data_IF_219171998553
#
_entry.id   IF_219171998553
#
_cell.length_a   1.000
_cell.length_b   1.000
_cell.length_c   1.000
_cell.angle_alpha   90.00
_cell.angle_beta   90.00
_cell.angle_gamma   90.00
#
_symmetry.space_group_name_H-M   'P 1'
#
loop_
_entity.id
_entity.type
_entity.pdbx_description
1 polymer ?
#
# COMPACT_ATOMS: atom_id res chain seq x y z
N UNK A 1 -36.78 -9.20 -1.76
CA UNK A 1 -35.87 -9.56 -3.25
C UNK A 1 -36.15 -8.32 -3.87
N UNK A 2 -35.13 -7.42 -4.15
CA UNK A 2 -35.84 -5.80 -5.35
C UNK A 2 -35.08 -6.52 -6.55
N UNK A 3 -35.75 -6.12 -7.27
CA UNK A 3 -35.57 -5.99 -9.06
C UNK A 3 -34.23 -5.63 -9.38
N UNK A 4 -33.32 -6.37 -10.72
CA UNK A 4 -32.36 -5.88 -11.02
C UNK A 4 -32.01 -4.56 -11.82
N UNK A 5 -33.86 -4.07 -12.09
CA UNK A 5 -33.99 -2.69 -12.75
C UNK A 5 -34.08 -1.66 -12.04
N UNK A 6 -34.89 -1.67 -10.85
CA UNK A 6 -34.44 -1.10 -9.33
C UNK A 6 -32.96 -0.58 -9.40
N UNK A 7 -32.35 -1.49 -9.12
CA UNK A 7 -30.58 -1.60 -8.90
C UNK A 7 -30.39 -0.77 -10.44
N UNK A 8 -30.09 -0.53 -11.44
CA UNK A 8 -29.64 -0.27 -12.79
C UNK A 8 -30.03 1.00 -12.79
N UNK A 9 -30.92 2.16 -12.07
CA UNK A 9 -31.54 3.30 -12.01
C UNK A 9 -30.65 3.77 -10.98
N UNK A 10 -30.53 3.47 -9.93
CA UNK A 10 -29.80 3.87 -8.95
C UNK A 10 -28.09 3.79 -9.24
N UNK A 11 -27.64 2.64 -9.76
CA UNK A 11 -26.12 2.92 -10.18
C UNK A 11 -25.73 3.82 -10.92
N UNK A 12 -26.53 4.19 -12.39
CA UNK A 12 -26.27 5.35 -12.86
C UNK A 12 -26.34 6.47 -12.37
N UNK A 13 -27.36 6.27 -11.53
CA UNK A 13 -27.57 8.22 -10.04
C UNK A 13 -26.31 7.88 -9.82
N UNK A 14 -25.02 7.16 -9.14
CA UNK A 14 -24.33 7.31 -8.34
C UNK A 14 -23.19 7.07 -9.06
N UNK A 15 -22.78 6.62 -10.10
CA UNK A 15 -21.89 6.62 -11.13
C UNK A 15 -21.75 7.53 -11.57
N UNK A 16 -22.57 8.77 -11.90
CA UNK A 16 -22.88 10.15 -12.60
C UNK A 16 -22.46 11.06 -11.45
N UNK A 17 -23.13 10.58 -10.06
CA UNK A 17 -22.78 11.84 -9.05
C UNK A 17 -20.95 11.70 -8.66
N UNK A 18 -20.37 10.06 -8.43
CA UNK A 18 -18.73 9.69 -8.53
C UNK A 18 -18.55 10.37 -9.23
N UNK A 19 -18.71 10.23 -10.76
CA UNK A 19 -17.77 10.93 -12.20
C UNK A 19 -17.84 12.66 -11.96
N UNK A 20 -18.87 13.48 -11.07
CA UNK A 20 -19.20 14.73 -11.31
C UNK A 20 -18.17 15.25 -9.86
N UNK A 21 -18.02 14.25 -8.92
CA UNK A 21 -17.31 14.94 -7.40
C UNK A 21 -16.20 15.17 -7.52
N UNK A 22 -15.25 15.89 -6.89
CA UNK A 22 -13.97 16.38 -6.51
C UNK A 22 -13.14 15.40 -5.85
N UNK A 23 -12.41 14.71 -6.11
CA UNK A 23 -11.41 14.12 -4.84
C UNK A 23 -11.38 14.62 -3.65
N UNK A 24 -11.70 14.02 -2.86
CA UNK A 24 -12.23 13.92 -1.39
C UNK A 24 -13.57 14.61 -0.64
N UNK A 25 -14.23 14.60 -1.66
CA UNK A 25 -15.61 15.03 -1.40
C UNK A 25 -16.42 13.57 -0.99
N UNK A 26 -17.32 13.74 0.09
CA UNK A 26 -18.53 13.00 0.50
C UNK A 26 -19.52 13.36 0.12
N UNK A 27 -19.81 12.61 -0.57
CA UNK A 27 -21.59 12.70 -1.66
C UNK A 27 -22.44 11.47 -1.14
N UNK A 28 -23.27 12.44 -0.90
CA UNK A 28 -24.60 11.75 -1.07
C UNK A 28 -25.38 12.06 -1.82
N UNK A 29 -25.49 11.63 -3.03
CA UNK A 29 -26.55 12.59 -4.23
C UNK A 29 -28.08 12.41 -4.04
N UNK A 30 -29.09 13.43 -3.68
CA UNK A 30 -30.02 13.54 -3.83
C UNK A 30 -30.84 12.22 -4.66
N UNK A 31 -31.80 12.14 -3.37
CA UNK A 31 -32.96 10.62 -4.25
C UNK A 31 -32.27 9.33 -3.65
N UNK A 32 -30.75 9.03 -3.31
CA UNK A 32 -30.11 7.33 -3.46
C UNK A 32 -30.30 7.46 -2.45
N UNK A 33 -30.39 7.69 -0.68
CA UNK A 33 -30.83 7.24 0.20
C UNK A 33 -32.06 6.92 0.39
N UNK A 34 -33.45 7.27 -0.56
CA UNK A 34 -34.66 6.88 -0.36
C UNK A 34 -34.33 5.96 -0.94
N UNK A 35 -33.83 5.30 -2.19
CA UNK A 35 -34.17 4.44 -2.94
C UNK A 35 -32.77 3.26 -2.48
N UNK A 36 -31.93 3.40 -1.52
CA UNK A 36 -30.91 2.54 -1.05
C UNK A 36 -32.08 2.11 0.21
N UNK A 37 -32.81 2.71 0.98
CA UNK A 37 -34.28 2.64 2.24
C UNK A 37 -34.74 1.64 1.68
N UNK A 38 -35.36 1.61 -0.21
CA UNK A 38 -36.63 0.83 -0.67
C UNK A 38 -35.75 -0.96 -0.91
N UNK A 39 -34.77 -0.44 -0.69
CA UNK A 39 -34.11 -1.70 -1.14
C UNK A 39 -33.55 -2.48 0.00
N UNK A 40 -33.87 -1.24 1.22
CA UNK A 40 -33.48 -2.35 2.69
C UNK A 40 -31.51 -2.74 2.47
N UNK A 41 -31.23 -1.22 2.44
CA UNK A 41 -29.42 -0.97 1.99
C UNK A 41 -29.63 -0.34 3.25
N UNK A 42 -29.25 -0.42 4.45
CA UNK A 42 -28.97 1.00 5.79
C UNK A 42 -28.29 1.39 6.28
N UNK A 43 -27.13 0.12 6.18
CA UNK A 43 -25.69 0.28 7.04
C UNK A 43 -24.83 0.81 5.68
N UNK A 44 -24.31 2.19 5.59
CA UNK A 44 -23.72 2.91 4.66
C UNK A 44 -22.92 3.80 4.98
N UNK A 45 -22.33 3.29 6.29
CA UNK A 45 -20.97 2.88 7.03
C UNK A 45 -19.83 2.36 7.18
N UNK A 46 -18.90 1.69 6.37
CA UNK A 46 -18.02 0.76 7.16
C UNK A 46 -17.71 0.66 8.26
N UNK A 47 -17.69 -0.47 8.85
CA UNK A 47 -17.15 -0.41 10.35
C UNK A 47 -15.39 -0.67 10.09
N UNK A 48 -15.01 -0.09 10.69
CA UNK A 48 -13.35 0.71 10.83
C UNK A 48 -12.30 -0.36 10.36
N UNK A 49 -12.90 -1.81 10.83
CA UNK A 49 -12.25 -3.00 11.13
C UNK A 49 -12.11 -3.79 10.09
N UNK A 50 -13.70 -3.52 9.28
CA UNK A 50 -13.79 -4.45 7.54
C UNK A 50 -13.75 -3.65 6.62
N UNK A 51 -13.00 -4.32 5.65
CA UNK A 51 -12.83 -3.60 4.44
C UNK A 51 -13.78 -4.23 3.27
N UNK A 52 -14.37 -5.09 3.59
CA UNK A 52 -15.65 -5.62 2.72
C UNK A 52 -16.51 -4.47 2.34
N UNK A 53 -16.90 -3.83 1.07
CA UNK A 53 -17.95 -3.51 0.92
C UNK A 53 -19.08 -3.96 1.24
N UNK A 54 -19.48 -4.91 0.47
CA UNK A 54 -20.88 -6.06 0.46
C UNK A 54 -20.04 -7.60 0.59
N UNK A 55 -21.57 -8.40 1.02
CA UNK A 55 -21.34 -9.64 1.19
C UNK A 55 -22.55 -10.23 -0.12
N UNK A 56 -21.88 -10.96 -0.84
CA UNK A 56 -22.66 -11.87 -1.70
C UNK A 56 -23.38 -13.45 -1.39
N UNK A 57 -24.63 -13.45 -1.23
CA UNK A 57 -24.59 -14.92 -0.46
C UNK A 57 -25.15 -15.82 -1.74
N UNK A 58 -24.59 -16.90 -2.23
CA UNK A 58 -25.39 -17.62 -3.03
C UNK A 58 -25.97 -18.80 -2.67
N UNK A 59 -26.58 -19.11 -4.14
CA UNK A 59 -27.49 -19.38 -4.02
C UNK A 59 -27.97 -21.41 -2.97
N UNK A 60 -26.58 -21.74 -2.46
CA UNK A 60 -26.13 -22.60 -2.06
C UNK A 60 -26.43 -22.69 -0.37
N UNK A 61 -27.46 -23.09 0.33
CA UNK A 61 -27.91 -22.63 1.67
C UNK A 61 -26.30 -23.16 2.58
N UNK A 62 -25.33 -23.99 2.36
CA UNK A 62 -24.29 -24.37 3.10
C UNK A 62 -23.00 -22.58 2.32
N UNK A 63 -23.75 -22.10 1.45
CA UNK A 63 -22.62 -21.55 1.30
C UNK A 63 -22.35 -20.34 2.23
N UNK A 64 -20.88 -20.01 2.20
CA UNK A 64 -20.35 -18.70 2.97
C UNK A 64 -20.99 -17.75 2.65
N UNK A 65 -21.15 -16.66 3.34
CA UNK A 65 -21.50 -14.92 2.98
C UNK A 65 -20.12 -14.88 2.65
N UNK A 66 -19.70 -14.52 1.05
CA UNK A 66 -18.84 -13.89 0.59
C UNK A 66 -18.87 -12.63 0.57
N UNK A 67 -17.49 -12.15 0.92
CA UNK A 67 -17.43 -10.66 1.27
C UNK A 67 -16.46 -9.96 0.03
N UNK A 68 -16.68 -8.88 -0.70
CA UNK A 68 -16.02 -8.09 -1.80
C UNK A 68 -15.63 -6.79 -1.54
N UNK A 69 -14.35 -6.10 -1.83
CA UNK A 69 -13.78 -5.02 -1.67
C UNK A 69 -14.44 -4.15 -3.45
N UNK A 70 -14.94 -2.97 -2.67
CA UNK A 70 -15.10 -2.70 -4.23
C UNK A 70 -13.68 -1.06 -4.77
N UNK A 71 -12.91 -0.89 -5.46
CA UNK A 71 -12.04 -0.23 -5.96
C UNK A 71 -12.37 0.50 -7.06
N UNK A 72 -12.28 2.16 -7.15
CA UNK A 72 -12.46 2.81 -8.03
C UNK A 72 -11.60 2.72 -8.73
N UNK A 73 -11.01 2.84 -9.93
CA UNK A 73 -9.99 3.52 -10.62
C UNK A 73 -10.49 4.93 -11.49
N UNK A 74 -11.24 5.77 -11.14
CA UNK A 74 -11.97 7.06 -11.53
C UNK A 74 -11.33 8.14 -10.82
N UNK A 75 -10.33 7.83 -9.58
CA UNK A 75 -9.33 9.08 -9.11
C UNK A 75 -7.78 8.67 -9.79
N UNK A 76 -7.03 9.44 -9.75
CA UNK A 76 -5.24 9.50 -10.10
C UNK A 76 -4.75 8.37 -9.72
N UNK A 77 -5.51 7.55 -8.36
CA UNK A 77 -4.39 6.39 -8.32
C UNK A 77 -5.31 6.13 -6.79
N UNK A 78 -5.30 4.57 -6.81
CA UNK A 78 -6.08 3.67 -5.59
C UNK A 78 -4.85 3.14 -5.01
N UNK A 79 -4.59 3.73 -3.23
CA UNK A 79 -4.09 3.39 -2.28
C UNK A 79 -4.07 1.83 -1.61
N UNK A 80 -2.93 1.23 -2.01
CA UNK A 80 -2.82 -0.62 -1.26
C UNK A 80 -2.37 -0.20 0.38
N UNK A 81 -1.50 0.48 -0.02
CA UNK A 81 -1.18 1.29 1.21
C UNK A 81 -0.39 2.36 1.41
N UNK A 82 -1.44 3.06 2.59
CA UNK A 82 -1.27 4.35 2.53
C UNK A 82 -1.38 3.92 4.35
N UNK A 83 -0.32 4.36 5.12
CA UNK A 83 -0.45 3.95 6.61
C UNK A 83 0.90 5.37 7.10
N UNK A 84 0.35 6.63 6.12
CA UNK A 84 0.98 7.46 7.38
C UNK A 84 2.45 6.93 8.01
N UNK A 85 2.48 7.87 9.22
CA UNK A 85 3.50 7.35 9.98
C UNK A 85 3.73 6.09 10.50
N UNK A 86 2.86 5.04 10.73
CA UNK A 86 2.98 3.63 10.52
C UNK A 86 4.00 2.90 9.58
N UNK A 87 4.09 3.56 8.73
CA UNK A 87 4.77 2.94 7.41
C UNK A 87 6.09 3.37 7.05
N UNK A 88 6.34 3.85 8.08
CA UNK A 88 8.14 4.21 8.22
C UNK A 88 9.05 3.51 8.29
N UNK A 89 10.15 2.95 7.57
CA UNK A 89 11.48 2.22 8.05
C UNK A 89 12.52 3.08 8.38
N UNK A 90 13.45 2.27 9.20
CA UNK A 90 14.38 3.36 10.01
C UNK A 90 15.23 2.37 9.35
N UNK A 91 16.21 3.80 9.06
CA UNK A 91 17.92 3.56 8.95
C UNK A 91 18.70 4.21 9.82
N UNK A 92 19.56 3.38 10.36
CA UNK A 92 20.83 3.85 11.37
C UNK A 92 21.86 4.59 10.58
N UNK A 93 21.95 5.96 10.93
CA UNK A 93 22.79 6.50 10.54
C UNK A 93 24.51 6.14 11.29
N UNK A 94 25.29 5.40 10.37
CA UNK A 94 26.53 4.86 11.18
C UNK A 94 27.82 5.34 9.89
N UNK A 95 28.89 5.48 10.37
CA UNK A 95 30.41 5.31 9.75
C UNK A 95 30.68 6.91 10.82
N UNK A 96 30.98 8.16 10.13
CA UNK A 96 30.93 9.42 10.93
C UNK A 96 29.86 9.73 11.54
N UNK A 97 30.50 10.61 12.41
CA UNK A 97 29.29 10.62 13.71
C UNK A 97 28.95 11.84 13.75
N UNK A 98 27.52 12.43 12.90
CA UNK A 98 27.57 14.15 12.69
C UNK A 98 27.15 14.51 13.89
N UNK A 99 27.83 16.24 14.11
CA UNK A 99 27.05 17.12 15.17
C UNK A 99 25.95 17.65 14.67
N UNK A 100 25.18 18.17 15.62
CA UNK A 100 23.77 18.58 15.69
C UNK A 100 23.54 19.77 14.18
N UNK A 101 25.13 20.72 14.14
CA UNK A 101 24.55 21.59 12.97
C UNK A 101 25.13 21.04 11.84
N UNK A 102 25.85 19.40 11.91
CA UNK A 102 25.62 18.93 10.42
C UNK A 102 24.19 18.23 10.40
N UNK A 103 23.65 17.62 11.35
CA UNK A 103 22.27 17.43 11.04
C UNK A 103 21.41 18.60 10.48
N UNK A 104 21.36 19.51 11.15
CA UNK A 104 20.65 20.53 10.87
C UNK A 104 20.78 20.65 9.38
N UNK A 105 21.91 21.08 8.78
CA UNK A 105 22.47 21.27 7.27
C UNK A 105 21.80 20.15 6.51
N UNK A 106 21.74 18.63 6.94
CA UNK A 106 21.10 17.85 5.98
C UNK A 106 19.83 18.20 5.95
N UNK A 107 19.40 17.92 7.29
CA UNK A 107 17.76 17.80 6.89
C UNK A 107 17.27 19.23 6.80
N UNK A 108 18.05 20.24 6.65
CA UNK A 108 17.57 21.84 5.61
C UNK A 108 17.87 21.83 4.17
N UNK A 109 18.64 20.68 3.88
CA UNK A 109 18.96 20.58 2.66
C UNK A 109 18.02 20.16 1.36
N UNK A 110 18.02 20.69 0.78
CA UNK A 110 17.04 20.41 -0.51
C UNK A 110 15.68 21.09 -0.73
N UNK A 111 14.12 20.96 -1.56
CA UNK A 111 12.97 21.22 -0.97
C UNK A 111 12.49 20.18 -0.41
N UNK A 112 11.76 20.56 0.17
CA UNK A 112 10.76 19.63 1.56
C UNK A 112 10.47 18.17 1.60
N UNK A 113 10.28 17.71 -0.25
CA UNK A 113 10.24 16.45 -0.39
C UNK A 113 11.81 16.19 -1.03
N UNK A 114 12.90 16.23 -1.41
CA UNK A 114 14.09 16.18 -1.30
C UNK A 114 14.83 15.49 -0.71
N UNK A 115 14.23 13.78 -0.48
CA UNK A 115 14.75 12.84 0.18
C UNK A 115 15.59 12.24 -0.25
N UNK A 116 15.90 12.30 -1.58
CA UNK A 116 17.15 11.78 -2.24
C UNK A 116 18.59 12.43 -2.10
N UNK A 117 18.25 14.13 -2.11
CA UNK A 117 19.40 14.95 -1.69
C UNK A 117 20.07 14.99 -0.50
N UNK A 118 19.08 14.48 0.40
CA UNK A 118 19.45 14.88 1.84
C UNK A 118 19.99 13.15 2.03
N UNK A 119 19.89 11.78 1.59
CA UNK A 119 20.68 10.44 1.45
C UNK A 119 21.95 10.76 1.10
N UNK A 120 21.46 11.40 -0.68
CA UNK A 120 23.13 11.82 -1.10
C UNK A 120 23.91 12.26 0.10
N UNK A 121 23.67 13.29 0.74
CA UNK A 121 24.47 14.58 1.50
C UNK A 121 24.78 13.77 2.47
N UNK A 122 23.92 12.83 3.22
CA UNK A 122 24.51 11.62 4.33
C UNK A 122 25.75 11.15 3.58
N UNK A 123 25.97 10.55 2.70
CA UNK A 123 27.21 9.39 1.87
C UNK A 123 28.02 10.80 1.33
N UNK A 124 28.04 11.78 1.00
CA UNK A 124 28.98 12.73 0.88
C UNK A 124 29.69 13.04 2.03
N UNK A 125 29.00 13.26 2.98
CA UNK A 125 29.34 13.88 4.47
C UNK A 125 30.19 12.23 5.13
N UNK A 126 30.08 10.70 4.52
CA UNK A 126 30.80 9.73 5.16
C UNK A 126 30.16 9.29 6.45
N UNK A 127 28.96 9.72 5.95
CA UNK A 127 27.58 8.96 6.97
C UNK A 127 27.34 7.64 6.16
N UNK A 128 27.03 6.24 6.44
CA UNK A 128 26.16 5.34 5.81
C UNK A 128 25.08 4.96 6.33
N UNK A 129 24.08 4.71 6.03
CA UNK A 129 22.61 4.35 6.13
C UNK A 129 22.41 3.30 6.09
N UNK A 130 22.59 2.39 7.48
CA UNK A 130 21.88 0.43 7.07
C UNK A 130 20.87 0.45 7.58
N UNK A 131 19.49 0.02 7.57
CA UNK A 131 18.80 -0.70 7.59
C UNK A 131 18.89 -1.24 8.82
N UNK A 132 17.82 -0.43 9.74
CA UNK A 132 17.79 -1.10 11.61
C UNK A 132 16.56 -1.68 11.64
N UNK A 133 15.21 -1.06 11.30
CA UNK A 133 13.71 -1.89 11.40
C UNK A 133 12.77 -1.04 11.16
N UNK A 134 11.67 -1.50 11.13
CA UNK A 134 10.44 -0.76 11.00
C UNK A 134 10.13 0.10 12.38
N UNK A 135 9.71 1.69 11.81
CA UNK A 135 9.14 2.50 13.39
C UNK A 135 8.01 2.10 13.97
N UNK A 136 7.25 0.92 13.52
CA UNK A 136 6.02 1.01 14.16
C UNK A 136 5.65 -0.99 14.07
N UNK A 137 5.88 -1.59 15.86
CA UNK A 137 5.79 -2.18 16.11
C UNK A 137 4.50 -3.43 15.54
N UNK A 138 3.63 -3.30 15.44
CA UNK A 138 2.13 -3.44 14.15
C UNK A 138 3.27 -4.01 13.00
N UNK A 139 3.63 -2.82 12.17
CA UNK A 139 3.82 -2.59 10.56
C UNK A 139 4.97 -4.25 10.69
N UNK A 140 5.98 -3.35 11.96
CA UNK A 140 6.74 -4.70 12.00
C UNK A 140 6.69 -6.77 12.01
N UNK A 141 5.68 -6.83 12.94
CA UNK A 141 5.38 -7.87 12.63
C UNK A 141 4.39 -8.09 11.77
N UNK A 142 3.18 -7.57 11.25
CA UNK A 142 2.72 -7.68 10.00
C UNK A 142 3.82 -8.29 8.52
N UNK A 143 4.70 -7.46 8.50
CA UNK A 143 5.42 -7.88 7.41
C UNK A 143 6.60 -8.86 7.41
N UNK A 144 6.75 -9.49 8.81
CA UNK A 144 7.50 -10.31 9.23
C UNK A 144 6.66 -11.70 8.67
N UNK A 145 4.92 -11.68 8.94
CA UNK A 145 4.03 -13.01 8.61
C UNK A 145 4.13 -13.02 7.44
N UNK A 146 5.16 -12.37 6.45
CA UNK A 146 5.28 -12.39 5.22
C UNK A 146 6.09 -12.95 4.69
N UNK A 147 7.55 -12.63 5.37
CA UNK A 147 8.53 -12.77 5.53
C UNK A 147 9.50 -12.38 6.57
N UNK A 148 10.83 -13.14 7.59
CA UNK A 148 11.33 -12.06 8.29
C UNK A 148 12.33 -11.38 8.02
N UNK A 149 12.63 -11.67 6.48
CA UNK A 149 13.34 -10.53 5.61
C UNK A 149 12.79 -9.71 4.76
N UNK A 150 11.58 -9.64 4.98
CA UNK A 150 10.51 -8.75 3.71
C UNK A 150 10.87 -7.55 4.67
N UNK A 151 10.75 -6.68 5.73
CA UNK A 151 10.91 -5.62 6.76
C UNK A 151 11.79 -4.49 5.89
N UNK A 152 13.47 -5.29 5.47
CA UNK A 152 14.91 -5.12 5.18
C UNK A 152 14.61 -4.92 3.79
N UNK A 153 13.82 -5.99 3.11
CA UNK A 153 13.22 -5.96 1.85
C UNK A 153 12.37 -4.85 1.68
N UNK A 154 11.64 -4.10 2.39
CA UNK A 154 10.90 -3.36 2.03
C UNK A 154 11.67 -1.81 1.45
N UNK A 155 12.73 -2.04 2.94
CA UNK A 155 13.24 -0.62 3.26
C UNK A 155 14.24 -0.74 2.10
N UNK A 156 15.22 -1.82 1.59
CA UNK A 156 15.62 -1.16 0.52
C UNK A 156 15.42 -1.46 -0.53
N UNK A 157 13.70 -1.78 -1.20
CA UNK A 157 13.21 -1.10 -2.45
C UNK A 157 12.66 0.46 -2.08
N UNK A 158 12.29 0.80 -0.98
CA UNK A 158 12.32 2.36 -0.76
C UNK A 158 13.47 3.40 -0.77
N UNK A 159 14.59 2.15 -0.18
CA UNK A 159 15.91 3.02 -0.76
C UNK A 159 16.58 3.31 -1.98
N UNK A 160 16.10 2.51 -3.34
CA UNK A 160 16.50 2.20 -4.57
C UNK A 160 15.22 3.45 -5.15
N UNK A 161 14.60 2.92 -4.88
CA UNK A 161 13.23 4.42 -5.14
C UNK A 161 13.81 5.78 -4.97
N UNK A 162 14.23 6.12 -3.93
CA UNK A 162 14.25 7.40 -3.68
C UNK A 162 15.86 7.49 -4.69
N UNK A 163 16.16 7.07 -4.46
CA UNK A 163 17.87 7.02 -5.15
C UNK A 163 17.54 7.18 -6.92
N UNK A 164 17.46 6.05 -6.88
CA UNK A 164 17.88 5.87 -8.50
C UNK A 164 16.06 6.01 -9.58
N UNK A 165 14.90 6.26 -8.53
CA UNK A 165 13.49 7.37 -9.02
C UNK A 165 13.02 6.07 -9.93
N UNK A 166 13.05 4.86 -9.38
CA UNK A 166 12.09 3.59 -9.83
C UNK A 166 11.27 3.55 -9.28
N UNK A 167 9.69 3.66 -9.48
CA UNK A 167 8.96 3.15 -8.41
C UNK A 167 7.80 1.96 -8.92
N UNK A 168 8.22 1.63 -10.17
CA UNK A 168 7.69 0.50 -10.50
C UNK A 168 7.71 -0.37 -9.94
N UNK A 169 6.81 -1.04 -8.59
CA UNK A 169 6.84 -2.76 -7.53
C UNK A 169 7.68 -3.59 -8.74
N UNK A 170 7.18 -4.16 -9.80
CA UNK A 170 8.10 -5.37 -10.89
C UNK A 170 9.71 -4.58 -11.16
N UNK A 171 9.52 -3.21 -11.79
CA UNK A 171 10.89 -3.05 -12.17
C UNK A 171 11.80 -2.89 -10.76
N UNK A 172 11.36 -2.27 -9.43
CA UNK A 172 12.40 -2.29 -8.58
C UNK A 172 12.19 -3.79 -7.87
N UNK A 173 11.76 -4.77 -8.08
CA UNK A 173 11.55 -6.36 -7.48
C UNK A 173 12.83 -6.88 -8.44
N UNK A 174 13.42 -6.46 -10.05
CA UNK A 174 14.05 -6.83 -10.98
C UNK A 174 15.34 -6.35 -10.22
N UNK A 175 15.56 -5.15 -10.13
CA UNK A 175 16.85 -4.35 -9.17
C UNK A 175 17.36 -4.86 -8.24
N UNK A 176 16.07 -5.38 -7.27
CA UNK A 176 16.30 -6.48 -5.96
C UNK A 176 17.29 -7.66 -6.47
N UNK A 177 16.58 -8.12 -7.08
CA UNK A 177 17.06 -9.47 -7.61
C UNK A 177 19.19 -9.21 -8.24
N UNK A 178 19.36 -7.86 -9.01
CA UNK A 178 20.45 -8.18 -9.56
C UNK A 178 21.60 -7.45 -8.31
N UNK A 179 20.95 -6.65 -7.46
CA UNK A 179 21.75 -6.17 -6.67
C UNK A 179 21.85 -6.73 -5.01
N UNK A 180 20.82 -7.72 -5.00
CA UNK A 180 20.85 -8.88 -3.85
C UNK A 180 21.14 -8.14 -2.66
N UNK A 181 20.70 -7.30 -2.40
CA UNK A 181 21.01 -6.63 -0.82
C UNK A 181 20.78 -7.23 0.41
N UNK A 182 19.77 -8.20 -0.02
CA UNK A 182 19.65 -9.38 1.26
C UNK A 182 20.06 -10.66 1.55
N UNK A 183 21.40 -10.55 0.54
CA UNK A 183 22.51 -11.66 0.03
C UNK A 183 21.74 -13.42 -0.11
N UNK A 184 20.27 -12.81 -0.95
CA UNK A 184 19.70 -13.94 -1.18
C UNK A 184 20.36 -15.45 -1.23
N UNK A 185 20.63 -16.76 -1.10
CA UNK A 185 21.30 -17.57 -2.45
C UNK A 185 20.82 -17.66 -3.90
N UNK A 186 21.55 -17.53 -4.59
CA UNK A 186 21.38 -17.98 -6.13
C UNK A 186 20.36 -18.47 -6.47
N UNK A 187 20.22 -19.84 -5.92
CA UNK A 187 19.17 -20.28 -6.32
C UNK A 187 17.84 -20.47 -6.05
N UNK A 188 17.77 -19.82 -4.70
CA UNK A 188 16.32 -18.92 -4.56
C UNK A 188 15.83 -17.79 -5.15
N UNK A 189 16.33 -16.64 -5.62
CA UNK A 189 16.37 -16.14 -6.19
C UNK A 189 15.94 -16.08 -8.07
N UNK A 190 17.05 -17.16 -8.68
CA UNK A 190 16.69 -17.70 -9.86
C UNK A 190 15.62 -18.68 -10.36
N UNK A 191 15.25 -19.94 -9.16
CA UNK A 191 14.59 -21.29 -9.36
C UNK A 191 13.36 -20.98 -8.50
N UNK A 192 13.38 -19.96 -7.71
CA UNK A 192 12.43 -20.18 -6.40
C UNK A 192 11.63 -18.72 -6.44
N UNK A 193 12.67 -17.80 -7.49
CA UNK A 193 12.04 -16.04 -7.88
C UNK A 193 11.74 -15.33 -6.64
N UNK A 194 12.81 -15.50 -5.34
CA UNK A 194 12.17 -15.61 -3.93
C UNK A 194 11.63 -13.53 -3.84
N UNK A 195 12.31 -12.34 -4.45
CA UNK A 195 11.83 -11.45 -4.49
C UNK A 195 10.50 -11.22 -4.82
N UNK A 196 10.40 -11.82 -5.92
CA UNK A 196 8.94 -11.76 -6.75
C UNK A 196 8.26 -12.41 -5.69
N UNK A 197 8.33 -13.53 -5.90
CA UNK A 197 7.38 -14.61 -4.90
C UNK A 197 6.93 -13.21 -3.57
N UNK A 198 7.35 -13.08 -2.81
CA UNK A 198 7.60 -12.50 -1.74
C UNK A 198 6.62 -11.03 -1.70
N UNK A 199 7.13 -10.65 -2.69
CA UNK A 199 6.36 -8.98 -3.15
C UNK A 199 4.90 -9.32 -3.37
N UNK A 200 4.67 -10.40 -4.15
CA UNK A 200 3.04 -10.84 -4.77
C UNK A 200 2.33 -11.03 -3.22
N UNK A 201 3.18 -12.00 -2.58
CA UNK A 201 2.80 -11.99 -0.97
C UNK A 201 1.97 -10.95 -0.75
N UNK A 202 3.02 -10.00 -0.33
CA UNK A 202 2.85 -8.52 0.13
C UNK A 202 1.38 -8.05 -0.23
N UNK A 203 1.63 -7.77 -1.63
CA UNK A 203 0.84 -7.25 -2.36
C UNK A 203 -0.49 -7.97 -2.00
N UNK A 204 -0.85 -9.12 -2.58
CA UNK A 204 -2.23 -9.77 -1.88
C UNK A 204 -2.60 -9.77 -0.30
N UNK A 205 -1.81 -9.70 0.08
CA UNK A 205 -1.95 -9.36 1.79
C UNK A 205 -2.18 -7.79 1.95
N UNK A 206 -1.73 -6.87 1.29
CA UNK A 206 -2.59 -5.23 1.87
C UNK A 206 -3.54 -5.56 0.78
N UNK A 207 -4.22 -5.68 -0.40
CA UNK A 207 -4.91 -5.89 -0.93
C UNK A 207 -6.81 -7.15 -0.60
N UNK A 208 -6.18 -8.02 0.42
CA UNK A 208 -6.81 -8.58 0.87
C UNK A 208 -7.14 -8.07 2.16
N UNK A 209 -6.59 -6.74 3.01
CA UNK A 209 -6.78 -6.53 4.45
C UNK A 209 -5.89 -6.00 5.23
N UNK A 210 -4.41 -6.49 5.10
CA UNK A 210 -3.46 -6.08 5.64
C UNK A 210 -3.66 -4.84 6.18
N UNK A 211 -3.39 -3.50 7.20
CA UNK A 211 -3.09 -2.61 7.06
C UNK A 211 -1.65 -2.32 8.19
N UNK A 212 -0.96 -1.53 8.34
CA UNK A 212 -0.09 -1.21 9.42
C UNK A 212 -0.08 -1.14 10.44
N UNK A 213 -1.47 -0.29 10.92
CA UNK A 213 -1.67 -0.63 12.25
C UNK A 213 -2.55 -0.88 12.93
N UNK A 214 -2.88 -2.19 12.45
CA UNK A 214 -3.71 -3.54 12.80
C UNK A 214 -2.57 -4.38 12.88
N UNK A 215 -2.85 -5.22 13.78
CA UNK A 215 -2.52 -6.46 13.81
C UNK A 215 -2.88 -7.62 12.79
N UNK A 216 -1.98 -7.95 11.44
CA UNK A 216 -2.58 -8.56 11.38
C UNK A 216 -2.54 -9.94 11.53
N UNK A 217 -3.33 -11.24 11.07
CA UNK A 217 -3.05 -12.89 11.38
C UNK A 217 -2.81 -13.97 10.52
N UNK A 218 -2.69 -13.10 9.16
CA UNK A 218 -2.55 -14.06 8.38
C UNK A 218 -4.14 -14.58 7.32
N UNK A 219 -4.98 -14.29 8.46
CA UNK A 219 -6.41 -15.18 8.21
C UNK A 219 -6.85 -13.67 7.02
N UNK A 220 -7.24 -13.75 5.40
CA UNK A 220 -7.30 -12.79 4.56
C UNK A 220 -9.04 -12.51 5.34
N UNK A 221 -9.14 -11.50 6.30
CA UNK A 221 -10.30 -10.36 6.80
C UNK A 221 -11.26 -10.69 5.74
N UNK A 222 -12.53 -11.58 5.72
CA UNK A 222 -13.86 -11.16 5.34
C UNK A 222 -13.58 -10.95 3.66
N UNK A 223 -12.49 -10.49 3.02
CA UNK A 223 -12.65 -10.22 1.54
C UNK A 223 -12.44 -11.46 0.67
N UNK A 224 -13.33 -12.06 0.03
CA UNK A 224 -13.23 -13.03 -0.56
C UNK A 224 -12.75 -12.67 -2.62
N UNK A 225 -13.61 -11.41 -2.65
CA UNK A 225 -12.93 -11.04 -4.10
C UNK A 225 -12.56 -9.45 -3.89
N UNK A 226 -12.21 -9.05 -5.64
CA UNK A 226 -11.94 -7.73 -5.42
C UNK A 226 -12.38 -7.08 -6.91
N UNK A 227 -13.11 -6.10 -6.35
CA UNK A 227 -14.26 -5.25 -7.88
C UNK A 227 -12.82 -4.00 -8.02
N UNK A 228 -12.33 -4.18 -9.48
CA UNK A 228 -12.25 -2.39 -9.65
C UNK A 228 -13.23 -2.49 -10.74
N UNK A 229 -13.19 -1.22 -10.33
CA UNK A 229 -14.74 -0.35 -11.60
C UNK A 229 -13.67 0.58 -12.03
N UNK A 230 -13.66 0.85 -13.27
CA UNK A 230 -12.89 2.38 -14.33
C UNK A 230 -13.77 3.08 -14.61
N UNK A 231 -13.51 4.11 -15.42
CA UNK A 231 -14.18 5.39 -15.89
C UNK A 231 -15.15 4.55 -17.36
N UNK A 232 -14.84 3.87 -17.88
CA UNK A 232 -16.38 2.55 -18.51
C UNK A 232 -17.38 2.28 -17.69
N UNK A 233 -17.01 2.30 -16.70
CA UNK A 233 -17.89 1.31 -16.01
C UNK A 233 -17.58 0.13 -16.42
N UNK A 234 -16.83 -0.61 -16.56
CA UNK A 234 -16.16 -1.72 -16.97
C UNK A 234 -15.85 -2.44 -15.60
N UNK A 235 -16.04 -3.80 -15.36
CA UNK A 235 -16.14 -4.08 -13.78
C UNK A 235 -14.61 -5.47 -13.90
N UNK A 236 -13.49 -5.29 -13.05
CA UNK A 236 -12.85 -6.57 -13.13
C UNK A 236 -12.59 -7.23 -12.09
N UNK A 237 -13.39 -8.25 -11.96
CA UNK A 237 -13.08 -8.87 -10.66
C UNK A 237 -12.36 -9.88 -10.44
N UNK A 238 -11.78 -10.14 -9.55
CA UNK A 238 -10.47 -10.96 -9.18
C UNK A 238 -11.60 -11.41 -7.80
N UNK A 239 -11.06 -12.90 -7.93
CA UNK A 239 -11.82 -13.85 -6.60
C UNK A 239 -10.40 -14.21 -6.37
N UNK A 240 -10.81 -14.66 -4.83
CA UNK A 240 -9.95 -15.41 -3.69
C UNK A 240 -9.01 -16.89 -4.93
N UNK A 241 -10.32 -17.29 -5.35
CA UNK A 241 -9.97 -18.77 -5.79
C UNK A 241 -8.48 -18.05 -7.45
N UNK A 242 -8.52 -17.45 -7.74
CA UNK A 242 -7.74 -17.10 -8.60
C UNK A 242 -6.63 -16.29 -8.10
N UNK A 243 -6.04 -16.78 -6.82
CA UNK A 243 -5.15 -15.74 -6.41
C UNK A 243 -3.67 -15.75 -6.74
N UNK A 244 -3.77 -16.22 -8.23
CA UNK A 244 -1.89 -16.37 -8.92
C UNK A 244 -2.73 -15.23 -9.72
N UNK A 245 -3.57 -14.72 -10.46
CA UNK A 245 -3.54 -14.17 -11.66
C UNK A 245 -3.92 -12.65 -10.76
N UNK A 246 -4.55 -12.50 -10.01
CA UNK A 246 -4.33 -11.77 -8.90
C UNK A 246 -3.60 -10.95 -8.32
N UNK A 247 -2.24 -11.81 -7.62
CA UNK A 247 -0.99 -11.21 -7.39
C UNK A 247 0.08 -11.24 -8.57
N UNK A 248 0.14 -11.53 -9.73
CA UNK A 248 0.49 -11.49 -10.85
C UNK A 248 -0.28 -9.31 -11.44
N UNK A 249 -1.53 -9.81 -11.32
CA UNK A 249 -1.84 -8.03 -11.40
C UNK A 249 -1.70 -7.30 -11.22
N UNK A 250 -2.02 -7.09 -9.66
CA UNK A 250 -1.05 -6.53 -8.64
C UNK A 250 0.33 -6.46 -8.57
N UNK A 251 1.37 -7.39 -8.99
CA UNK A 251 2.42 -6.95 -9.38
C UNK A 251 2.93 -5.83 -10.36
N UNK A 252 2.20 -6.47 -11.57
CA UNK A 252 2.41 -5.35 -12.89
C UNK A 252 1.96 -4.22 -12.91
N UNK A 253 1.23 -3.98 -12.16
CA UNK A 253 0.23 -2.76 -11.93
C UNK A 253 0.66 -1.99 -10.55
N UNK A 254 1.23 -2.38 -9.44
CA UNK A 254 1.86 -1.62 -8.64
C UNK A 254 2.75 -0.57 -8.85
N UNK A 255 3.01 0.70 -8.10
CA UNK A 255 3.84 1.61 -8.16
C UNK A 255 4.03 2.11 -6.74
N UNK A 256 5.15 1.88 -5.64
CA UNK A 256 5.78 3.14 -4.89
C UNK A 256 5.23 4.56 -5.24
N UNK A 257 4.94 5.44 -3.73
CA UNK A 257 4.73 6.76 -4.01
C UNK A 257 5.17 7.25 -2.88
N UNK A 258 5.77 8.80 -3.34
CA UNK A 258 6.19 9.62 -1.93
C UNK A 258 5.30 10.39 -1.27
N UNK A 259 5.15 10.04 0.10
CA UNK A 259 4.07 10.38 0.56
C UNK A 259 4.52 11.99 1.13
N UNK A 260 3.97 12.60 1.74
CA UNK A 260 4.35 14.21 2.27
C UNK A 260 4.94 13.94 3.79
N UNK A 261 6.56 14.51 3.41
CA UNK A 261 7.87 14.26 4.18
C UNK A 261 7.19 15.08 5.57
N UNK A 262 6.37 15.82 5.43
CA UNK A 262 5.99 16.40 7.06
C UNK A 262 5.09 15.71 7.68
N UNK A 263 3.47 15.36 7.14
CA UNK A 263 2.56 14.81 7.25
C UNK A 263 3.19 13.38 8.14
N UNK A 264 3.71 12.53 7.14
CA UNK A 264 4.46 11.45 7.52
C UNK A 264 5.40 11.16 8.51
N UNK A 265 6.52 12.47 8.61
CA UNK A 265 7.62 12.40 9.39
C UNK A 265 8.64 11.23 8.53
N UNK A 266 8.98 11.62 7.99
CA UNK A 266 10.12 10.73 7.18
C UNK A 266 11.02 11.28 6.24
N UNK A 267 12.23 10.91 5.63
CA UNK A 267 13.26 12.01 4.77
C UNK A 267 13.94 12.92 5.56
N UNK A 268 13.95 12.75 7.48
CA UNK A 268 14.95 13.81 7.93
C UNK A 268 15.31 12.77 9.00
N UNK A 269 17.04 13.32 9.56
CA UNK A 269 17.64 12.52 10.63
C UNK A 269 17.57 12.83 11.78
N UNK A 270 16.45 12.25 12.22
CA UNK A 270 16.03 12.75 13.75
C UNK A 270 17.15 11.50 14.75
N UNK A 271 17.20 11.99 16.33
CA UNK A 271 17.90 11.13 16.90
C UNK A 271 17.06 10.53 18.35
N UNK A 272 17.34 9.34 18.08
CA UNK A 272 16.34 8.37 19.08
C UNK A 272 17.66 7.70 20.26
N UNK A 273 17.86 8.20 21.35
CA UNK A 273 18.26 7.67 22.40
C UNK A 273 19.78 7.63 22.37
N UNK A 274 20.50 8.84 21.69
CA UNK A 274 21.70 8.87 21.41
C UNK A 274 22.10 8.81 20.09
N UNK A 275 21.01 7.56 19.19
CA UNK A 275 21.58 7.53 17.88
C UNK A 275 20.50 7.99 16.10
N UNK A 276 21.35 8.27 15.38
CA UNK A 276 20.45 9.03 14.63
C UNK A 276 20.12 8.26 13.36
N UNK A 277 18.53 8.36 13.33
CA UNK A 277 18.07 7.71 12.36
C UNK A 277 17.08 8.62 11.45
N UNK A 278 17.19 7.93 9.69
CA UNK A 278 16.37 8.36 9.04
C UNK A 278 15.65 7.34 8.73
N UNK A 279 14.45 8.03 8.33
CA UNK A 279 13.22 7.23 8.37
C UNK A 279 12.86 7.67 6.45
N UNK A 280 12.36 6.30 6.19
CA UNK A 280 11.58 6.35 4.53
C UNK A 280 10.31 5.75 4.71
N UNK A 281 9.09 6.00 3.80
CA UNK A 281 7.75 6.06 3.46
C UNK A 281 7.53 4.88 2.70
N UNK A 282 6.53 4.00 3.16
CA UNK A 282 6.04 3.09 2.85
C UNK A 282 4.55 3.43 2.33
N UNK A 283 4.43 3.85 1.11
CA UNK A 283 3.36 4.10 0.43
C UNK A 283 3.43 3.35 -0.85
N UNK A 284 2.23 2.50 -1.65
CA UNK A 284 1.76 1.72 -2.90
C UNK A 284 0.55 1.90 -3.21
N UNK A 285 0.76 2.26 -4.45
CA UNK A 285 -0.74 2.34 -5.29
C UNK A 285 -1.14 1.65 -6.63
N UNK A 286 -2.10 1.64 -7.05
CA UNK A 286 -2.59 0.67 -8.39
C UNK A 286 -1.92 1.50 -9.27
N UNK A 287 -1.13 1.55 -10.46
CA UNK A 287 -0.99 2.97 -11.76
C UNK A 287 -2.56 2.12 -12.16
N UNK A 288 -3.21 3.69 -12.76
CA UNK A 288 -3.71 4.01 -13.43
C UNK A 288 -3.55 3.58 -14.85
N UNK A 289 -4.17 2.75 -15.38
CA UNK A 289 -3.83 2.61 -17.11
C UNK A 289 -3.73 3.43 -18.40
#
# INVERSE_FOLDING_TARGET
LVAREDFSAVAELILSAVKASRENDVMSPDGVEEVLDEVAIFDLEAKTDDRTDFYVAFYSADAPLTGFCVRSRLSSMFPLLDGGRTANLKFEQTGIKFATPTVNKINAFGEEDDVAGRMLMIERLGGVLKYNDVADKVFRSNLSMIDLHFPRMLGEMLRIMHLDGITRVSELTEVMKQVNPLKIKEELITKHHYYEYKMKQFLLALALGMRPAKLFTGVDSAVSGFLLVDGSGEILCYQKADRQTFADFLFNNSRFEKGSTEKDKYGYLERENGVYYFKLNAKIGLVKR
#
